data_IF_003184542537
#
_entry.id   IF_003184542537
#
_cell.length_a   1.000
_cell.length_b   1.000
_cell.length_c   1.000
_cell.angle_alpha   90.00
_cell.angle_beta   90.00
_cell.angle_gamma   90.00
#
_symmetry.space_group_name_H-M   'P 1'
#
loop_
_entity.id
_entity.type
_entity.pdbx_description
1 polymer ?
#
# COMPACT_ATOMS: atom_id res chain seq x y z
N UNK A 1 -7.73 13.59 -8.57
CA UNK A 1 -7.13 13.85 -8.19
C UNK A 1 -6.68 13.57 -7.21
N UNK A 2 -6.47 13.86 -6.92
CA UNK A 2 -5.19 14.33 -6.10
C UNK A 2 -4.41 13.67 -6.32
N UNK A 3 -3.97 13.46 -6.78
CA UNK A 3 -2.95 12.52 -7.22
C UNK A 3 -1.75 13.73 -7.72
N UNK A 4 -2.76 14.24 -8.40
CA UNK A 4 -1.69 15.15 -9.02
C UNK A 4 -0.78 15.96 -8.56
N UNK A 5 -1.40 15.76 -7.26
CA UNK A 5 -0.26 16.80 -6.45
C UNK A 5 1.13 16.28 -6.10
N UNK A 6 1.17 14.93 -6.19
CA UNK A 6 1.88 14.59 -5.51
C UNK A 6 3.53 15.11 -6.01
N UNK A 7 3.95 15.65 -5.67
CA UNK A 7 5.01 15.67 -5.86
C UNK A 7 5.92 15.21 -6.08
N UNK A 8 5.75 15.03 -6.14
CA UNK A 8 6.80 14.34 -6.84
C UNK A 8 7.54 14.11 -5.96
N UNK A 9 7.56 14.12 -5.41
CA UNK A 9 8.37 13.32 -4.79
C UNK A 9 8.75 12.90 -5.11
N UNK A 10 8.38 12.75 -5.03
CA UNK A 10 9.29 12.12 -4.64
C UNK A 10 10.16 11.64 -5.00
N UNK A 11 10.18 11.86 -4.90
CA UNK A 11 11.23 11.27 -5.34
C UNK A 11 11.73 10.89 -4.54
N UNK A 12 11.63 10.07 -4.83
CA UNK A 12 12.08 9.32 -4.67
C UNK A 12 12.17 8.53 -4.20
N UNK A 13 12.70 8.23 -4.71
CA UNK A 13 13.27 7.48 -4.14
C UNK A 13 12.98 6.75 -4.85
N UNK A 14 12.95 6.19 -4.62
CA UNK A 14 13.02 5.39 -4.97
C UNK A 14 13.52 3.92 -4.59
N UNK A 15 12.29 3.21 -4.44
CA UNK A 15 13.25 2.26 -3.67
C UNK A 15 12.44 0.99 -4.65
N UNK A 16 13.41 -0.15 -4.56
CA UNK A 16 13.01 -0.92 -5.67
C UNK A 16 13.91 -0.49 -6.72
N UNK A 17 13.28 -1.23 -7.66
CA UNK A 17 14.14 -1.63 -8.74
C UNK A 17 14.95 0.18 -9.30
N UNK A 18 16.21 -0.08 -9.50
CA UNK A 18 16.56 1.22 -9.90
C UNK A 18 15.84 2.01 -11.19
N UNK A 19 15.31 3.11 -10.78
CA UNK A 19 14.42 4.10 -12.01
C UNK A 19 13.54 3.74 -12.07
N UNK A 20 12.90 2.62 -11.59
CA UNK A 20 11.49 2.15 -11.29
C UNK A 20 10.59 3.47 -10.89
N UNK A 21 9.80 4.16 -11.46
CA UNK A 21 8.96 4.85 -11.10
C UNK A 21 7.31 4.27 -11.16
N UNK A 22 6.46 4.14 -9.91
CA UNK A 22 5.54 3.21 -10.11
C UNK A 22 4.07 4.23 -10.86
N UNK A 23 3.40 3.46 -11.89
CA UNK A 23 2.27 3.80 -12.47
C UNK A 23 0.94 4.25 -11.64
N UNK A 24 0.94 3.01 -11.28
CA UNK A 24 -0.14 2.52 -10.33
C UNK A 24 0.01 2.35 -8.66
N UNK A 25 -0.29 2.99 -7.74
CA UNK A 25 -0.90 2.84 -6.41
C UNK A 25 -2.12 2.37 -5.79
N UNK A 26 -1.83 1.31 -5.26
CA UNK A 26 -2.85 0.31 -4.42
C UNK A 26 -2.81 1.06 -3.04
N UNK A 27 -3.45 1.64 -2.48
CA UNK A 27 -4.02 1.62 -1.30
C UNK A 27 -4.59 0.77 -0.60
N UNK A 28 -4.66 0.38 0.59
CA UNK A 28 -5.31 -0.70 1.55
C UNK A 28 -5.39 -0.37 2.70
N UNK A 29 -6.28 0.70 3.27
CA UNK A 29 -6.45 0.59 4.93
C UNK A 29 -6.42 -0.70 5.54
N UNK A 30 -6.08 -1.34 6.84
CA UNK A 30 -5.86 -2.39 7.38
C UNK A 30 -6.37 -2.30 8.75
N UNK A 31 -7.13 -2.53 9.33
CA UNK A 31 -7.74 -2.62 10.66
C UNK A 31 -8.07 -3.75 11.30
N UNK A 32 -7.31 -4.46 11.99
CA UNK A 32 -7.13 -5.94 12.27
C UNK A 32 -7.96 -7.04 11.02
N UNK A 33 -7.08 -7.12 9.74
CA UNK A 33 -7.57 -7.86 9.26
C UNK A 33 -6.10 -9.17 8.97
N UNK A 34 -5.79 -9.51 9.95
CA UNK A 34 -4.59 -10.40 10.11
C UNK A 34 -4.78 -11.54 9.00
N UNK A 35 -6.19 -12.80 8.79
CA UNK A 35 -6.15 -13.62 8.59
C UNK A 35 -6.20 -13.60 6.89
N UNK A 36 -6.70 -12.20 6.44
CA UNK A 36 -7.19 -11.57 4.76
C UNK A 36 -5.99 -11.26 4.51
N UNK A 37 -4.95 -11.19 5.26
CA UNK A 37 -3.73 -10.32 4.51
C UNK A 37 -3.19 -11.35 3.41
N UNK A 38 -2.82 -12.10 3.95
CA UNK A 38 -2.20 -13.29 2.53
C UNK A 38 -3.19 -13.71 1.38
N UNK A 39 -4.11 -14.15 1.97
CA UNK A 39 -5.17 -13.97 0.44
C UNK A 39 -5.23 -12.98 -0.24
N UNK A 40 -5.46 -11.67 0.55
CA UNK A 40 -5.60 -10.18 -0.43
C UNK A 40 -4.24 -10.37 -1.30
N UNK A 41 -2.92 -11.03 -0.89
CA UNK A 41 -1.89 -10.22 -1.37
C UNK A 41 -1.96 -11.40 -2.60
N UNK A 42 -2.06 -12.94 -2.08
CA UNK A 42 -2.20 -13.58 -3.19
C UNK A 42 -2.91 -13.75 -4.76
N UNK A 43 -4.12 -12.94 -4.41
CA UNK A 43 -4.91 -12.35 -5.32
C UNK A 43 -4.44 -10.99 -6.05
N UNK A 44 -3.72 -9.88 -5.08
CA UNK A 44 -3.52 -8.76 -6.00
C UNK A 44 -1.87 -8.74 -6.66
N UNK A 45 -1.84 -9.28 -5.95
CA UNK A 45 0.29 -9.29 -6.76
C UNK A 45 0.12 -9.96 -8.11
N UNK A 46 -0.67 -11.55 -8.63
CA UNK A 46 -0.40 -11.44 -9.50
C UNK A 46 -1.92 -10.64 -10.69
N UNK A 47 -2.61 -10.27 -10.31
CA UNK A 47 -3.61 -9.25 -10.96
C UNK A 47 -2.98 -7.94 -11.08
N UNK A 48 -1.95 -7.40 -10.73
CA UNK A 48 -1.22 -5.93 -10.61
C UNK A 48 -0.18 -6.58 -11.56
N UNK A 49 0.84 -7.55 -11.78
CA UNK A 49 1.49 -7.71 -12.19
C UNK A 49 0.95 -8.04 -14.12
N UNK A 50 -0.24 -8.79 -13.94
CA UNK A 50 -1.25 -8.91 -15.43
C UNK A 50 -1.03 -7.26 -16.10
N UNK A 51 -1.11 -6.21 -15.38
CA UNK A 51 -1.36 -5.25 -15.94
C UNK A 51 0.06 -4.60 -16.79
N UNK A 52 1.07 -5.27 -16.51
CA UNK A 52 2.61 -5.03 -17.30
C UNK A 52 2.31 -3.64 -16.77
N UNK A 53 2.63 -3.06 -16.11
CA UNK A 53 2.91 -1.45 -15.56
C UNK A 53 3.36 -1.55 -14.04
N UNK A 54 4.64 -1.07 -13.73
CA UNK A 54 5.10 -1.12 -12.58
C UNK A 54 3.88 -0.17 -11.29
N UNK A 55 4.01 -0.83 -10.18
CA UNK A 55 3.09 -0.30 -9.38
C UNK A 55 3.56 -0.68 -7.84
N UNK A 56 3.22 0.10 -7.01
CA UNK A 56 3.38 -0.81 -5.42
C UNK A 56 2.40 -0.67 -4.82
N UNK A 57 1.85 -1.28 -3.54
CA UNK A 57 0.93 -1.58 -2.90
C UNK A 57 0.97 -0.80 -1.56
N UNK A 58 0.51 0.04 -0.93
CA UNK A 58 0.68 0.40 0.04
C UNK A 58 -0.64 0.44 0.91
N UNK A 59 -0.08 -0.81 2.51
CA UNK A 59 -0.98 -0.91 3.56
C UNK A 59 -0.33 0.26 4.67
N UNK A 60 -1.65 0.73 4.70
CA UNK A 60 -2.17 1.57 6.11
C UNK A 60 -2.24 0.75 6.95
N UNK A 61 -1.77 0.58 7.92
CA UNK A 61 -2.20 -0.42 9.29
C UNK A 61 -2.59 0.91 10.40
N UNK A 62 -4.00 0.87 10.31
CA UNK A 62 -4.72 1.60 11.49
C UNK A 62 -4.62 1.57 12.82
N UNK A 63 -3.55 1.22 13.15
CA UNK A 63 -3.84 0.53 14.66
C UNK A 63 -3.76 -0.59 14.77
N UNK A 64 -3.98 -1.58 14.05
CA UNK A 64 -4.18 -2.94 14.39
C UNK A 64 -3.97 -3.51 15.51
N UNK A 65 -4.40 -4.36 16.49
CA UNK A 65 -4.07 -5.22 17.63
C UNK A 65 -4.10 -7.01 17.70
N UNK A 66 -4.06 -7.27 16.44
CA UNK A 66 -4.36 -8.57 16.22
C UNK A 66 -3.16 -9.03 15.45
N UNK A 67 -2.70 -8.61 15.51
CA UNK A 67 -0.53 -9.05 14.68
C UNK A 67 -0.61 -8.91 13.59
N UNK A 68 -1.62 -8.13 12.49
CA UNK A 68 -1.78 -7.78 11.03
C UNK A 68 -0.42 -6.73 10.86
N UNK A 69 0.34 -6.55 11.82
CA UNK A 69 1.51 -5.35 11.76
C UNK A 69 3.20 -6.39 11.34
N UNK A 70 2.78 -7.16 12.09
CA UNK A 70 4.14 -8.36 11.79
C UNK A 70 3.60 -9.50 10.35
N UNK A 71 2.03 -9.43 10.18
CA UNK A 71 2.24 -10.02 9.15
C UNK A 71 2.92 -9.07 7.83
N UNK A 72 2.34 -7.49 7.69
CA UNK A 72 2.63 -6.76 6.88
C UNK A 72 3.92 -6.68 6.75
N UNK A 73 4.83 -6.53 7.48
CA UNK A 73 6.11 -6.46 7.77
C UNK A 73 7.28 -7.89 7.15
N UNK A 74 6.53 -9.04 7.04
CA UNK A 74 7.13 -10.07 6.92
C UNK A 74 6.81 -10.12 5.29
N UNK A 75 5.51 -9.58 4.60
CA UNK A 75 5.25 -9.18 3.63
C UNK A 75 5.80 -8.58 2.83
N UNK A 76 6.16 -7.48 2.95
CA UNK A 76 7.42 -6.25 2.39
C UNK A 76 8.63 -7.25 2.45
N UNK A 77 9.06 -7.46 3.49
CA UNK A 77 10.32 -8.33 2.91
C UNK A 77 10.53 -9.03 1.89
N UNK A 78 9.80 -9.83 1.73
CA UNK A 78 9.54 -10.72 0.30
C UNK A 78 9.53 -10.22 -0.94
N UNK A 79 8.45 -8.90 -0.23
CA UNK A 79 8.12 -8.11 -1.53
C UNK A 79 8.31 -6.57 -1.95
N UNK A 80 9.43 -6.01 -2.08
CA UNK A 80 9.56 -4.40 -2.08
C UNK A 80 8.74 -3.44 -2.97
N UNK A 81 7.92 -4.01 -3.55
CA UNK A 81 7.00 -3.17 -3.67
C UNK A 81 5.38 -2.79 -3.07
N UNK A 82 5.53 -3.85 -2.00
CA UNK A 82 5.04 -3.24 -0.65
C UNK A 82 5.21 -2.43 0.54
N UNK A 83 4.42 -1.48 0.58
CA UNK A 83 5.00 -0.64 1.61
C UNK A 83 3.98 -0.47 2.88
N UNK A 84 4.00 0.25 3.24
CA UNK A 84 3.42 0.00 4.91
C UNK A 84 3.56 1.71 5.48
N UNK A 85 2.31 1.75 6.34
CA UNK A 85 1.99 3.18 6.71
C UNK A 85 1.51 2.37 8.15
N UNK A 86 2.18 2.66 9.25
CA UNK A 86 1.38 2.47 10.66
C UNK A 86 1.08 3.52 11.29
N UNK A 87 0.20 3.97 11.83
CA UNK A 87 -0.41 4.22 12.62
C UNK A 87 -0.67 3.90 14.14
N UNK A 88 -0.06 4.71 15.49
CA UNK A 88 0.12 4.12 16.86
C UNK A 88 -0.93 3.78 17.07
N UNK A 89 -1.83 4.37 17.00
CA UNK A 89 -3.26 4.22 17.38
C UNK A 89 -4.68 4.06 16.46
N UNK A 90 -5.36 3.78 15.87
CA UNK A 90 -6.89 3.81 15.10
C UNK A 90 -7.12 4.91 15.22
N UNK A 91 -7.00 5.58 14.00
CA UNK A 91 -7.23 6.85 13.22
C UNK A 91 -8.97 6.89 12.78
N UNK A 92 -9.42 5.81 12.15
CA UNK A 92 -10.22 5.48 11.02
C UNK A 92 -9.99 5.45 9.83
N UNK A 93 -10.66 4.85 8.75
CA UNK A 93 -10.54 4.46 7.89
C UNK A 93 -10.40 5.48 6.81
N UNK A 94 -11.03 6.80 6.86
CA UNK A 94 -10.74 8.38 6.26
C UNK A 94 -9.72 9.04 6.36
N UNK A 95 -8.99 8.59 7.95
CA UNK A 95 -7.31 8.96 8.06
C UNK A 95 -6.21 8.18 7.14
N UNK A 96 -6.89 6.96 7.23
CA UNK A 96 -6.13 5.97 6.70
C UNK A 96 -5.81 6.12 5.16
N UNK A 97 -6.93 6.49 4.77
CA UNK A 97 -7.02 6.70 3.04
C UNK A 97 -6.50 7.82 2.78
N UNK A 98 -6.13 8.88 3.03
CA UNK A 98 -5.49 10.00 3.28
C UNK A 98 -4.44 9.91 3.40
N UNK A 99 -3.89 9.26 4.55
CA UNK A 99 -2.10 9.28 4.60
C UNK A 99 -1.64 7.66 3.32
N UNK A 100 -2.73 7.34 2.89
CA UNK A 100 -2.11 6.34 1.98
C UNK A 100 -1.76 7.34 0.49
N UNK A 101 -2.82 8.09 0.00
CA UNK A 101 -2.93 9.07 -0.84
C UNK A 101 -2.14 10.02 -0.90
N UNK A 102 -1.36 10.77 0.28
CA UNK A 102 -0.40 11.36 0.74
C UNK A 102 0.76 10.83 0.11
N UNK A 103 0.90 9.73 0.77
CA UNK A 103 2.40 8.55 0.05
C UNK A 103 2.72 7.97 -1.28
N UNK A 104 1.50 8.11 -1.82
CA UNK A 104 1.25 7.62 -2.85
C UNK A 104 2.19 7.81 -4.06
N UNK A 105 3.09 6.86 -4.67
CA UNK A 105 3.93 7.70 -5.72
C UNK A 105 3.33 7.74 -6.71
N UNK A 106 2.55 6.49 -7.51
CA UNK A 106 1.94 6.50 -8.75
C UNK A 106 1.26 7.46 -9.59
N UNK A 107 1.19 7.44 -10.50
CA UNK A 107 0.45 8.17 -11.42
C UNK A 107 -1.80 8.29 -10.98
N UNK A 108 -1.15 6.60 -10.88
CA UNK A 108 -3.18 6.73 -10.85
C UNK A 108 -3.24 6.10 -9.44
N UNK A 109 -4.16 6.37 -8.49
CA UNK A 109 -3.91 5.39 -7.44
C UNK A 109 -5.47 5.15 -7.34
N UNK A 110 -5.83 3.90 -6.42
CA UNK A 110 -7.03 2.58 -6.35
C UNK A 110 -6.54 2.34 -5.04
N UNK A 111 -8.18 2.35 -4.47
CA UNK A 111 -8.07 1.83 -3.44
C UNK A 111 -9.00 0.27 -3.67
N UNK A 112 -8.21 -0.51 -2.00
CA UNK A 112 -9.00 -1.82 -2.05
C UNK A 112 -9.29 -1.80 -0.84
N UNK A 113 -10.49 -2.48 -0.15
CA UNK A 113 -10.79 -2.71 0.73
C UNK A 113 -9.78 -4.08 1.37
N UNK A 114 -9.49 -4.37 2.60
CA UNK A 114 -8.70 -5.41 3.18
C UNK A 114 -9.66 -6.57 3.27
N UNK A 115 -10.53 -6.32 3.16
CA UNK A 115 -11.37 -7.72 3.85
C UNK A 115 -12.27 -8.46 2.14
N UNK A 116 -11.82 -10.01 2.20
CA UNK A 116 -12.00 -10.49 0.86
C UNK A 116 -13.23 -10.87 0.74
#
# INVERSE_FOLDING_TARGET
MFNATRPAATTARASGPAGAHPVLSVVIPVYNERDNLVPLRDELLPAMEATGKPFEVLFVNDGSTDGSDAILRSMRSADPRLRIITFTANAGQTAAMAAGFTAARGDVVVTLDSDL
#
